data_IF_782866047850
#
_entry.id   IF_782866047850
#
_cell.length_a   1.000
_cell.length_b   1.000
_cell.length_c   1.000
_cell.angle_alpha   90.00
_cell.angle_beta   90.00
_cell.angle_gamma   90.00
#
_symmetry.space_group_name_H-M   'P 1'
#
loop_
_entity.id
_entity.type
_entity.pdbx_description
1 polymer ?
#
# COMPACT_ATOMS: atom_id res chain seq x y z
N UNK A 1 15.58 1.86 -14.53
CA UNK A 1 14.50 2.71 -14.81
C UNK A 1 13.76 2.07 -15.87
N UNK A 2 12.45 2.59 -15.37
CA UNK A 2 11.41 1.78 -16.54
C UNK A 2 11.44 2.45 -17.40
N UNK A 3 12.31 3.22 -18.50
CA UNK A 3 12.21 2.91 -19.22
C UNK A 3 13.15 1.56 -19.94
N UNK A 4 14.17 1.36 -19.05
CA UNK A 4 15.23 0.37 -19.98
C UNK A 4 14.43 -0.62 -19.66
N UNK A 5 13.43 -0.95 -18.83
CA UNK A 5 12.91 -1.97 -18.70
C UNK A 5 11.58 -2.25 -19.39
N UNK A 6 10.89 -1.35 -20.11
CA UNK A 6 9.97 -1.51 -20.78
C UNK A 6 10.72 -1.97 -22.77
N UNK A 7 11.87 -1.01 -22.83
CA UNK A 7 12.72 -1.50 -23.94
C UNK A 7 13.01 -2.72 -23.97
N UNK A 8 13.25 -3.34 -22.70
CA UNK A 8 14.35 -4.84 -22.99
C UNK A 8 12.80 -5.91 -22.96
N UNK A 9 11.82 -5.72 -22.57
CA UNK A 9 10.25 -6.12 -22.94
C UNK A 9 10.12 -5.94 -23.84
N UNK A 10 10.17 -5.14 -24.71
CA UNK A 10 9.92 -4.98 -26.01
C UNK A 10 10.99 -5.34 -27.15
N UNK A 11 11.98 -5.94 -26.80
CA UNK A 11 12.94 -6.40 -27.34
C UNK A 11 12.90 -7.84 -27.50
N UNK A 12 12.20 -8.23 -26.06
CA UNK A 12 11.89 -10.11 -26.17
C UNK A 12 10.69 -9.95 -27.07
N UNK A 13 9.71 -8.94 -26.84
CA UNK A 13 8.31 -9.63 -27.75
C UNK A 13 7.93 -8.06 -27.89
N UNK A 14 7.92 -7.82 -29.50
CA UNK A 14 7.19 -6.30 -29.75
C UNK A 14 5.54 -6.18 -29.39
N UNK A 15 4.93 -7.59 -29.63
CA UNK A 15 3.42 -7.37 -29.49
C UNK A 15 2.84 -7.36 -27.84
N UNK A 16 3.88 -7.56 -27.05
CA UNK A 16 3.30 -7.54 -25.84
C UNK A 16 2.64 -6.55 -25.21
N UNK A 17 1.50 -6.50 -24.09
CA UNK A 17 0.70 -5.90 -24.03
C UNK A 17 0.93 -5.57 -22.59
N UNK A 18 1.77 -4.33 -22.48
CA UNK A 18 2.39 -3.95 -20.97
C UNK A 18 1.03 -2.85 -20.36
N UNK A 19 0.93 -3.27 -19.08
CA UNK A 19 0.05 -2.75 -18.10
C UNK A 19 0.88 -2.33 -17.17
N UNK A 20 0.74 -1.00 -16.50
CA UNK A 20 1.50 -0.66 -15.24
C UNK A 20 0.78 -0.56 -14.19
N UNK A 21 1.35 -0.66 -13.44
CA UNK A 21 0.62 -1.07 -12.12
C UNK A 21 1.04 0.32 -10.83
N UNK A 22 0.02 0.98 -10.40
CA UNK A 22 0.54 2.02 -9.27
C UNK A 22 0.92 1.32 -7.81
N UNK A 23 1.42 1.77 -6.88
CA UNK A 23 1.43 1.44 -5.38
C UNK A 23 0.64 1.77 -5.07
N UNK A 24 -0.49 0.64 -3.79
CA UNK A 24 -1.30 1.19 -3.28
C UNK A 24 -0.82 2.17 -1.90
N UNK A 25 -1.86 2.93 -1.41
CA UNK A 25 -2.09 3.52 -0.50
C UNK A 25 -1.25 2.76 0.77
N UNK A 26 -0.84 3.28 1.90
CA UNK A 26 -0.72 2.27 2.95
C UNK A 26 -0.31 3.06 4.42
N UNK A 27 -1.05 2.77 5.56
CA UNK A 27 -0.84 3.42 6.82
C UNK A 27 0.38 2.28 7.27
N UNK A 28 1.08 2.94 8.08
CA UNK A 28 2.61 2.37 9.09
C UNK A 28 1.93 1.09 9.18
N UNK A 29 3.76 0.75 8.46
CA UNK A 29 3.99 -0.94 8.71
C UNK A 29 4.59 -0.81 9.83
N UNK A 30 4.34 -2.49 11.02
CA UNK A 30 4.82 -2.27 11.99
C UNK A 30 6.58 -3.68 11.37
N UNK A 31 7.73 -2.56 11.38
CA UNK A 31 9.04 -3.55 11.60
C UNK A 31 8.74 -3.86 12.55
N UNK A 32 9.17 -5.39 12.82
CA UNK A 32 9.22 -6.74 14.15
C UNK A 32 10.62 -6.06 14.16
N UNK A 33 11.56 -5.89 13.51
CA UNK A 33 12.97 -6.04 13.92
C UNK A 33 13.35 -4.66 13.93
N UNK A 34 12.38 -3.80 13.81
CA UNK A 34 12.81 -2.04 13.87
C UNK A 34 11.57 -1.35 14.14
N UNK A 35 10.52 -1.38 15.29
CA UNK A 35 9.42 -0.93 15.57
C UNK A 35 9.62 0.57 15.89
N UNK A 36 11.02 1.48 15.44
CA UNK A 36 11.03 2.97 15.55
C UNK A 36 10.58 3.54 14.20
N UNK A 37 10.97 2.38 13.42
CA UNK A 37 10.99 2.49 11.78
C UNK A 37 9.47 2.31 11.53
N UNK A 38 8.47 2.91 11.88
CA UNK A 38 6.93 3.09 11.29
C UNK A 38 6.79 3.88 10.25
N UNK A 39 6.46 3.60 9.53
CA UNK A 39 5.65 4.46 8.17
C UNK A 39 4.48 5.41 8.12
N UNK A 40 4.45 6.35 9.36
CA UNK A 40 2.93 6.81 9.74
C UNK A 40 2.34 7.16 8.40
N UNK A 41 1.30 6.85 8.24
CA UNK A 41 0.34 7.45 7.23
C UNK A 41 0.89 7.83 5.85
N UNK A 42 2.32 8.13 5.74
CA UNK A 42 2.75 7.80 4.28
C UNK A 42 4.24 7.49 4.35
N UNK A 43 4.29 6.38 3.27
CA UNK A 43 5.51 5.97 2.94
C UNK A 43 6.69 7.02 2.26
N UNK A 44 7.59 7.57 3.06
CA UNK A 44 8.79 8.31 1.99
C UNK A 44 10.30 7.27 1.58
N UNK A 45 10.58 7.42 0.87
CA UNK A 45 12.12 6.23 0.80
C UNK A 45 12.90 7.07 1.28
N UNK A 46 14.12 7.23 1.02
CA UNK A 46 15.99 7.48 1.50
C UNK A 46 15.64 8.59 1.26
N UNK A 47 15.49 9.18 -0.11
CA UNK A 47 15.35 10.77 -0.56
C UNK A 47 13.87 11.50 -0.40
N UNK A 48 12.82 11.04 0.66
CA UNK A 48 12.27 11.75 0.77
C UNK A 48 10.79 11.72 -0.18
N UNK A 49 10.71 11.04 -1.36
CA UNK A 49 9.98 10.52 -1.97
C UNK A 49 8.53 9.97 -1.96
N UNK A 50 7.07 10.43 -1.49
CA UNK A 50 5.98 9.91 -1.38
C UNK A 50 5.79 8.46 -2.19
N UNK A 51 4.60 7.73 -1.40
CA UNK A 51 4.00 6.89 -2.74
C UNK A 51 3.53 7.65 -3.74
N UNK A 52 2.87 9.02 -3.45
CA UNK A 52 2.04 9.86 -4.09
C UNK A 52 3.01 10.50 -5.26
N UNK A 53 4.03 10.51 -5.25
CA UNK A 53 5.09 11.27 -6.40
C UNK A 53 5.52 9.74 -7.21
N UNK A 54 5.91 8.50 -6.17
CA UNK A 54 6.10 7.47 -7.45
C UNK A 54 4.35 6.66 -8.07
N UNK A 55 3.49 7.20 -7.99
CA UNK A 55 1.70 6.87 -8.04
C UNK A 55 1.93 7.67 -9.25
N UNK A 56 2.10 8.93 -9.10
CA UNK A 56 2.15 10.52 -10.55
C UNK A 56 3.22 9.65 -11.30
N UNK A 57 4.20 9.20 -11.06
CA UNK A 57 5.20 9.39 -12.03
C UNK A 57 5.26 8.10 -12.86
N UNK A 58 4.32 6.84 -11.99
CA UNK A 58 3.67 5.75 -13.17
C UNK A 58 2.98 6.30 -13.84
N UNK A 59 1.65 6.51 -13.23
CA UNK A 59 0.99 7.37 -14.28
C UNK A 59 1.52 8.32 -15.36
N UNK A 60 2.67 9.22 -15.08
CA UNK A 60 3.05 10.18 -16.29
C UNK A 60 3.55 8.96 -17.53
N UNK A 61 4.76 8.17 -17.08
CA UNK A 61 5.12 7.21 -17.67
C UNK A 61 3.65 6.63 -18.61
N UNK A 62 2.55 5.87 -18.11
CA UNK A 62 1.82 4.97 -18.49
C UNK A 62 1.18 6.17 -19.90
N UNK A 63 0.90 7.56 -19.24
CA UNK A 63 0.25 8.21 -20.30
C UNK A 63 1.69 8.58 -21.70
N UNK A 64 2.79 9.02 -21.38
CA UNK A 64 3.60 9.34 -22.39
C UNK A 64 4.19 7.76 -23.05
N UNK A 65 4.22 6.71 -22.74
CA UNK A 65 4.85 5.41 -23.39
C UNK A 65 2.97 4.95 -23.86
N UNK A 66 1.96 5.84 -23.79
CA UNK A 66 0.49 5.25 -24.27
C UNK A 66 -0.03 3.67 -23.87
N UNK A 67 0.35 3.60 -22.48
CA UNK A 67 0.31 2.18 -21.67
C UNK A 67 -1.06 2.24 -20.86
N UNK A 68 -1.70 1.28 -20.84
CA UNK A 68 -2.40 1.18 -19.78
C UNK A 68 -2.21 1.05 -18.40
N UNK A 69 -2.62 1.56 -17.35
CA UNK A 69 -2.47 2.06 -16.29
C UNK A 69 -3.28 1.61 -14.89
N UNK A 70 -3.12 0.29 -13.94
CA UNK A 70 -4.06 0.35 -12.88
C UNK A 70 -3.28 1.08 -11.81
N UNK A 71 -4.50 2.14 -11.83
CA UNK A 71 -4.13 3.25 -10.62
C UNK A 71 -4.80 2.62 -9.39
N UNK A 72 -4.22 1.94 -8.86
CA UNK A 72 -4.80 1.94 -7.66
C UNK A 72 -4.27 2.73 -6.22
N UNK A 73 -3.31 3.61 -6.39
CA UNK A 73 -3.39 4.93 -5.40
C UNK A 73 -3.90 5.73 -5.45
N UNK A 74 -5.01 6.21 -6.74
CA UNK A 74 -5.70 7.40 -6.95
C UNK A 74 -7.51 6.51 -6.70
N UNK A 75 -7.56 5.23 -7.62
CA UNK A 75 -8.67 4.55 -7.62
C UNK A 75 -9.41 3.60 -7.27
N UNK A 76 -8.30 3.14 -6.59
CA UNK A 76 -8.87 1.65 -6.05
C UNK A 76 -9.58 1.71 -4.74
N UNK A 77 -10.02 2.99 -4.16
CA UNK A 77 -11.29 3.35 -2.82
C UNK A 77 -10.43 2.49 -1.65
N UNK A 78 -8.42 1.93 -1.72
CA UNK A 78 -7.95 1.58 -0.71
C UNK A 78 -7.78 3.05 0.02
N UNK A 79 -8.08 3.80 0.77
CA UNK A 79 -7.44 4.92 1.76
C UNK A 79 -6.91 4.30 3.16
N UNK A 80 -6.39 5.73 3.97
CA UNK A 80 -5.72 5.27 4.74
C UNK A 80 -6.71 5.26 5.86
N UNK A 81 -8.36 5.26 5.91
CA UNK A 81 -9.17 4.91 6.53
C UNK A 81 -9.63 3.55 6.37
N UNK A 82 -9.45 3.06 5.59
CA UNK A 82 -10.10 1.54 5.13
C UNK A 82 -9.01 0.25 4.87
N UNK A 83 -7.80 0.76 5.43
CA UNK A 83 -6.59 0.07 4.83
C UNK A 83 -6.18 -1.22 6.19
N UNK A 84 -6.86 -0.84 7.55
CA UNK A 84 -7.78 -1.85 8.44
C UNK A 84 -8.32 -0.85 9.31
N UNK A 85 -9.73 -1.53 10.19
CA UNK A 85 -10.30 -1.20 10.87
C UNK A 85 -9.87 -0.43 12.18
N UNK A 86 -8.66 -0.97 12.74
CA UNK A 86 -7.98 -0.18 13.77
C UNK A 86 -6.70 -0.74 14.25
N UNK A 87 -5.55 -0.60 15.01
CA UNK A 87 -4.57 -1.59 15.56
C UNK A 87 -5.11 -1.38 17.01
N UNK A 88 -4.59 -2.39 17.47
CA UNK A 88 -5.30 -2.76 19.23
C UNK A 88 -3.29 -2.81 19.94
N UNK A 89 -3.08 -1.44 20.34
CA UNK A 89 -2.44 -1.06 20.55
C UNK A 89 -2.57 -0.97 22.41
N UNK A 90 -1.55 -0.60 23.36
CA UNK A 90 -1.21 -0.73 24.17
C UNK A 90 -1.23 0.95 25.05
N UNK A 91 -2.42 1.58 25.68
CA UNK A 91 -2.59 2.84 26.17
C UNK A 91 -1.37 3.08 26.93
N UNK A 92 -0.62 4.32 26.46
CA UNK A 92 0.26 4.97 26.96
C UNK A 92 0.18 5.57 28.49
N UNK A 93 -1.63 5.88 28.64
CA UNK A 93 -1.71 6.41 30.04
C UNK A 93 -2.23 4.91 31.22
N UNK A 94 -2.61 4.22 30.47
CA UNK A 94 -3.03 3.23 31.54
C UNK A 94 -3.13 1.69 31.44
N UNK A 95 -1.94 1.66 30.34
CA UNK A 95 -0.98 0.19 30.17
C UNK A 95 -2.48 -0.72 29.67
N UNK A 96 -3.49 -0.43 29.44
CA UNK A 96 -4.49 -1.64 28.95
C UNK A 96 -4.74 -1.10 27.41
N UNK A 97 -4.88 -2.58 26.77
CA UNK A 97 -5.21 -2.61 25.44
C UNK A 97 -6.35 -1.85 24.91
N UNK A 98 -6.25 -0.94 24.11
CA UNK A 98 -7.47 -0.39 23.17
C UNK A 98 -7.62 -0.68 21.80
N UNK A 99 -8.38 -0.74 20.82
CA UNK A 99 -8.72 -0.75 19.32
C UNK A 99 -8.65 0.86 18.68
N UNK A 100 -7.87 1.28 18.17
CA UNK A 100 -7.80 2.73 17.59
C UNK A 100 -7.69 2.42 16.12
N UNK A 101 -8.70 3.17 15.81
CA UNK A 101 -8.79 3.47 14.00
C UNK A 101 -7.91 4.54 13.68
N UNK A 102 -7.72 4.56 12.54
CA UNK A 102 -7.07 5.55 12.01
C UNK A 102 -7.74 7.45 12.04
N UNK A 103 -6.79 7.72 12.46
CA UNK A 103 -5.98 8.41 12.83
C UNK A 103 -5.34 8.04 14.02
N UNK A 104 -6.32 7.70 14.69
CA UNK A 104 -5.96 7.55 16.17
C UNK A 104 -4.60 6.64 16.73
N UNK A 105 -3.92 5.97 15.52
CA UNK A 105 -3.02 5.17 16.55
C UNK A 105 -1.70 5.83 16.11
N UNK A 106 -1.34 7.22 15.58
CA UNK A 106 -0.45 7.99 14.90
C UNK A 106 0.11 7.92 15.77
N UNK A 107 1.36 7.72 16.30
CA UNK A 107 2.26 8.39 17.22
C UNK A 107 2.21 6.79 18.69
N UNK A 108 1.20 6.34 18.67
CA UNK A 108 1.39 5.32 19.73
C UNK A 108 2.36 4.27 20.13
N UNK A 109 2.95 4.23 20.77
CA UNK A 109 4.60 3.34 20.44
C UNK A 109 3.98 1.92 20.50
N UNK A 110 4.84 1.04 19.50
CA UNK A 110 4.59 -0.43 19.77
C UNK A 110 5.86 -0.85 19.83
N UNK A 111 5.99 -1.84 21.00
CA UNK A 111 6.96 -2.90 21.15
C UNK A 111 6.99 -4.66 21.25
N UNK A 112 7.30 -4.80 19.97
CA UNK A 112 6.92 -6.31 19.40
C UNK A 112 7.81 -7.31 20.33
N UNK A 113 8.67 -6.90 21.61
CA UNK A 113 8.79 -8.21 22.47
C UNK A 113 8.45 -8.18 23.46
N UNK A 114 7.09 -7.11 24.01
CA UNK A 114 5.90 -6.87 25.10
C UNK A 114 4.34 -7.12 24.68
N UNK A 115 4.56 -6.45 23.16
CA UNK A 115 3.41 -6.02 23.25
C UNK A 115 2.67 -7.05 22.65
N UNK A 116 1.12 -7.36 22.62
CA UNK A 116 0.05 -8.35 21.72
C UNK A 116 0.36 -7.37 20.01
N UNK A 117 0.17 -8.58 18.97
CA UNK A 117 0.29 -8.33 17.76
C UNK A 117 -0.83 -7.07 17.46
N UNK A 118 -0.62 -6.15 17.01
CA UNK A 118 -1.05 -5.09 16.90
C UNK A 118 -2.79 -5.28 15.86
N UNK A 119 -2.72 -6.48 14.54
CA UNK A 119 -3.48 -6.27 13.57
C UNK A 119 -3.74 -8.37 14.22
N UNK A 120 -5.19 -7.70 14.92
CA UNK A 120 -5.92 -9.31 15.07
C UNK A 120 -6.52 -9.33 14.13
N UNK A 121 -7.32 -10.76 13.84
CA UNK A 121 -8.14 -10.91 12.47
C UNK A 121 -9.35 -10.32 12.47
N UNK A 122 -10.27 -9.61 13.63
CA UNK A 122 -11.36 -8.86 13.34
C UNK A 122 -10.68 -7.34 12.68
N UNK A 123 -9.34 -6.75 13.29
CA UNK A 123 -8.99 -5.54 12.78
C UNK A 123 -8.48 -5.65 10.72
N UNK A 124 -8.74 -6.86 10.44
CA UNK A 124 -8.44 -6.97 8.93
C UNK A 124 -9.65 -5.97 8.04
N UNK A 125 -9.20 -5.40 7.43
CA UNK A 125 -10.30 -5.18 5.99
C UNK A 125 -9.47 -4.72 4.64
N UNK A 126 -9.21 -3.83 4.07
CA UNK A 126 -7.91 -4.01 2.69
C UNK A 126 -6.33 -4.34 2.81
N UNK A 127 -6.35 -4.25 4.03
CA UNK A 127 -5.15 -4.76 4.51
C UNK A 127 -5.35 -5.91 5.65
N UNK A 128 -4.19 -6.35 5.55
CA UNK A 128 -3.89 -7.67 6.83
C UNK A 128 -3.18 -6.73 7.86
N UNK A 129 -2.51 -5.54 7.53
CA UNK A 129 -1.36 -4.77 8.49
C UNK A 129 -1.51 -3.48 8.18
N UNK A 130 -1.96 -3.04 6.98
CA UNK A 130 -1.92 -2.12 6.61
C UNK A 130 -0.73 -1.19 5.24
N UNK A 131 -0.67 -2.93 5.26
CA UNK A 131 0.52 -2.92 3.69
C UNK A 131 -0.02 -4.02 2.95
N UNK A 132 -0.03 -5.17 3.41
CA UNK A 132 0.01 -6.36 2.58
C UNK A 132 -1.80 -6.16 2.49
N UNK A 133 -2.24 -6.64 0.91
CA UNK A 133 -3.24 -6.62 1.05
C UNK A 133 -3.84 -7.80 0.82
N UNK A 134 -5.29 -8.07 1.95
CA UNK A 134 -5.78 -9.02 2.54
C UNK A 134 -7.24 -9.61 1.02
N UNK A 135 -7.90 -10.39 1.27
CA UNK A 135 -8.48 -11.66 0.18
C UNK A 135 -9.41 -10.46 -0.29
N UNK A 136 -9.46 -9.23 0.27
CA UNK A 136 -10.50 -8.14 0.08
C UNK A 136 -9.72 -7.04 -0.83
N UNK A 137 -8.49 -7.12 -0.55
CA UNK A 137 -7.60 -6.01 -1.69
C UNK A 137 -7.36 -6.63 -2.74
N UNK A 138 -7.12 -7.89 -2.52
CA UNK A 138 -6.58 -8.66 -3.83
C UNK A 138 -8.05 -8.49 -4.59
N UNK A 139 -9.02 -8.76 -4.35
CA UNK A 139 -10.55 -8.50 -5.51
C UNK A 139 -10.60 -7.39 -5.64
N UNK A 140 -10.08 -6.32 -5.25
CA UNK A 140 -10.21 -5.36 -5.56
C UNK A 140 -9.20 -4.56 -6.74
N UNK A 141 -7.91 -5.16 -6.37
CA UNK A 141 -7.11 -4.79 -7.48
C UNK A 141 -7.12 -5.47 -8.51
N UNK A 142 -7.81 -7.51 -8.62
CA UNK A 142 -8.05 -8.54 -9.56
C UNK A 142 -9.22 -7.78 -10.57
N UNK A 143 -10.24 -7.02 -9.93
CA UNK A 143 -11.33 -6.43 -10.46
C UNK A 143 -10.50 -4.85 -11.25
N UNK A 144 -10.20 -4.02 -10.58
CA UNK A 144 -9.43 -3.28 -11.50
C UNK A 144 -8.31 -3.61 -12.87
N UNK A 145 -7.42 -4.39 -12.71
CA UNK A 145 -6.72 -5.18 -13.14
C UNK A 145 -7.65 -5.97 -14.54
N UNK A 146 -8.76 -6.60 -13.96
CA UNK A 146 -9.34 -7.38 -15.69
C UNK A 146 -10.40 -6.38 -16.12
N UNK A 147 -10.42 -5.16 -15.36
CA UNK A 147 -11.69 -4.09 -16.31
C UNK A 147 -10.27 -3.28 -17.08
N UNK A 148 -9.28 -3.27 -17.49
CA UNK A 148 -8.41 -2.93 -18.25
C UNK A 148 -7.80 -3.94 -19.31
N UNK A 149 -7.67 -5.07 -19.06
CA UNK A 149 -6.97 -6.31 -19.78
C UNK A 149 -8.25 -6.52 -20.74
N UNK A 150 -9.59 -6.36 -20.21
CA UNK A 150 -10.88 -6.08 -21.23
C UNK A 150 -11.01 -5.22 -22.54
N UNK A 151 -10.01 -4.44 -22.18
CA UNK A 151 -9.41 -3.39 -23.18
C UNK A 151 -8.56 -3.67 -24.81
N UNK A 152 -7.72 -5.05 -24.18
CA UNK A 152 -6.82 -5.20 -25.14
C UNK A 152 -7.71 -6.20 -26.32
#
# INVERSE_FOLDING_TARGET
SYRIIINKLRSLNSDAKIILITPMQRVDFVYINDFKNNAYGSYKDKNGQSLAQFANAINSIGAYEKFKVVDLYNKSGMTLQNLVKYKRLKDPQTGNYKNYPYPEFIGIPFNPATDEYPYPIDAIDNTYDGLHPSDKGYEIIADMLVKIMKKY
#
